data_IF_746445103729
#
_entry.id   IF_746445103729
#
_cell.length_a   1.000
_cell.length_b   1.000
_cell.length_c   1.000
_cell.angle_alpha   90.00
_cell.angle_beta   90.00
_cell.angle_gamma   90.00
#
_symmetry.space_group_name_H-M   'P 1'
#
loop_
_entity.id
_entity.type
_entity.pdbx_description
1 polymer ?
#
# COMPACT_ATOMS: atom_id res chain seq x y z
N UNK A 1 7.16 -3.82 6.39
CA UNK A 1 6.67 -3.98 4.35
C UNK A 1 6.47 -5.39 4.15
N UNK A 2 5.47 -5.74 4.03
CA UNK A 2 4.88 -6.90 3.81
C UNK A 2 5.81 -7.56 2.69
N UNK A 3 6.97 -7.79 2.44
CA UNK A 3 7.51 -8.38 0.97
C UNK A 3 7.22 -9.79 0.93
N UNK A 4 5.91 -8.93 -0.02
CA UNK A 4 5.52 -10.06 -1.40
C UNK A 4 6.66 -10.09 -2.39
N UNK A 5 7.63 -10.75 -2.64
CA UNK A 5 8.93 -10.72 -3.62
C UNK A 5 8.35 -11.19 -4.82
N UNK A 6 7.63 -10.12 -5.48
CA UNK A 6 8.40 -10.61 -6.92
C UNK A 6 8.71 -9.45 -7.66
N UNK A 7 9.33 -10.26 -8.73
CA UNK A 7 10.48 -10.07 -9.37
C UNK A 7 10.19 -9.38 -10.96
N UNK A 8 10.93 -8.53 -11.47
CA UNK A 8 11.01 -7.94 -13.16
C UNK A 8 10.13 -8.14 -14.34
N UNK A 9 9.87 -7.29 -14.93
CA UNK A 9 10.26 -6.93 -15.80
C UNK A 9 10.32 -5.28 -16.31
N UNK A 10 11.06 -5.18 -17.44
CA UNK A 10 11.48 -3.66 -17.69
C UNK A 10 10.54 -3.39 -18.79
N UNK A 11 10.02 -2.21 -18.93
CA UNK A 11 9.80 -1.05 -20.21
C UNK A 11 9.04 0.46 -19.56
N UNK A 12 10.09 1.55 -20.53
CA UNK A 12 9.56 2.81 -19.51
C UNK A 12 8.70 3.68 -21.29
N UNK A 13 7.93 4.26 -21.21
CA UNK A 13 7.57 5.55 -22.05
C UNK A 13 7.73 6.71 -20.88
N UNK A 14 8.39 7.88 -21.46
CA UNK A 14 8.39 9.21 -20.95
C UNK A 14 6.69 9.86 -21.09
N UNK A 15 6.64 10.48 -19.92
CA UNK A 15 5.80 11.63 -20.23
C UNK A 15 5.78 12.40 -19.05
N UNK A 16 6.10 14.11 -19.00
CA UNK A 16 5.93 15.19 -18.61
C UNK A 16 4.78 15.34 -17.94
N UNK A 17 4.60 15.99 -16.46
CA UNK A 17 3.59 16.76 -16.22
C UNK A 17 4.53 17.73 -15.39
N UNK A 18 3.83 18.90 -15.79
CA UNK A 18 4.11 20.16 -14.84
C UNK A 18 3.80 20.23 -13.38
N UNK A 19 4.60 20.13 -12.43
CA UNK A 19 4.41 21.18 -11.37
C UNK A 19 3.75 20.44 -10.16
N UNK A 20 4.11 20.94 -8.87
CA UNK A 20 5.42 19.62 -7.79
C UNK A 20 5.25 18.29 -7.34
N UNK A 21 5.06 17.74 -8.20
CA UNK A 21 5.22 16.24 -8.18
C UNK A 21 6.41 15.32 -8.33
N UNK A 22 7.68 16.39 -8.49
CA UNK A 22 8.70 15.97 -9.16
C UNK A 22 9.89 14.63 -8.39
N UNK A 23 9.03 14.75 -6.87
CA UNK A 23 9.68 14.09 -6.07
C UNK A 23 9.86 12.51 -5.76
N UNK A 24 7.88 12.06 -6.46
CA UNK A 24 7.96 11.32 -6.72
C UNK A 24 7.93 10.00 -8.14
N UNK A 25 8.60 10.68 -8.92
CA UNK A 25 8.56 9.98 -9.94
C UNK A 25 9.70 8.63 -10.34
N UNK A 26 8.69 7.86 -10.91
CA UNK A 26 8.51 6.29 -10.81
C UNK A 26 9.88 5.65 -11.97
N UNK A 27 11.29 6.44 -11.28
CA UNK A 27 12.10 5.75 -11.94
C UNK A 27 13.14 5.34 -11.40
N UNK A 28 13.86 4.29 -11.72
CA UNK A 28 14.73 3.38 -11.50
C UNK A 28 15.51 3.93 -10.56
N UNK A 29 16.02 5.26 -10.32
CA UNK A 29 17.23 5.92 -9.63
C UNK A 29 16.34 6.64 -8.42
N UNK A 30 14.70 6.50 -8.33
CA UNK A 30 13.71 7.03 -7.45
C UNK A 30 13.86 5.71 -6.21
N UNK A 31 13.39 4.95 -6.89
CA UNK A 31 13.60 3.64 -6.12
C UNK A 31 14.99 3.25 -5.09
N UNK A 32 16.00 3.76 -5.85
CA UNK A 32 17.41 3.09 -5.42
C UNK A 32 17.80 4.37 -4.24
N UNK A 33 17.59 5.63 -4.69
CA UNK A 33 17.17 7.01 -3.56
C UNK A 33 16.22 6.47 -2.70
N UNK A 34 15.02 6.18 -2.26
CA UNK A 34 14.30 5.74 -1.82
C UNK A 34 14.93 4.96 -0.39
N UNK A 35 15.25 3.79 -1.02
CA UNK A 35 15.72 2.44 0.21
C UNK A 35 16.95 3.20 0.61
N UNK A 36 18.05 4.13 -0.76
CA UNK A 36 19.56 4.59 0.37
C UNK A 36 18.86 5.69 1.17
N UNK A 37 18.18 5.72 0.80
CA UNK A 37 17.60 7.58 2.00
C UNK A 37 17.27 6.12 3.67
N UNK A 38 16.33 5.45 2.97
CA UNK A 38 15.48 4.48 4.07
C UNK A 38 16.61 4.04 4.97
N UNK A 39 17.31 2.90 4.12
CA UNK A 39 18.26 2.32 4.67
C UNK A 39 19.69 2.87 5.27
N UNK A 40 20.13 4.01 4.82
CA UNK A 40 21.49 4.57 4.50
C UNK A 40 21.35 5.51 6.00
N UNK A 41 20.18 5.66 6.82
CA UNK A 41 19.94 6.12 7.98
C UNK A 41 20.02 5.39 8.69
N UNK A 42 19.77 4.33 8.53
CA UNK A 42 19.89 3.18 9.84
C UNK A 42 21.38 2.83 10.32
N UNK A 43 22.54 3.95 9.30
CA UNK A 43 23.97 3.19 9.32
C UNK A 43 24.56 5.18 10.10
N UNK A 44 24.25 5.83 10.34
CA UNK A 44 24.39 7.10 10.36
C UNK A 44 23.67 7.58 11.95
N UNK A 45 24.67 7.04 13.28
CA UNK A 45 24.20 7.44 14.06
C UNK A 45 24.58 8.75 14.74
N UNK A 46 23.75 9.60 14.60
CA UNK A 46 24.28 10.81 15.15
C UNK A 46 22.50 11.56 16.25
N UNK A 47 21.68 11.49 15.48
CA UNK A 47 20.18 11.78 16.25
C UNK A 47 19.01 11.82 16.12
N UNK A 48 19.12 10.42 15.94
CA UNK A 48 18.09 9.48 15.14
C UNK A 48 16.61 8.41 15.51
N UNK A 49 16.63 9.07 17.10
CA UNK A 49 15.75 8.58 17.97
C UNK A 49 14.31 8.24 17.80
N UNK A 50 13.92 9.39 17.10
CA UNK A 50 12.71 9.07 16.11
C UNK A 50 12.25 7.95 15.05
N UNK A 51 13.49 7.96 13.82
CA UNK A 51 13.23 6.85 13.14
C UNK A 51 13.76 5.67 13.76
N UNK A 52 14.75 5.37 14.52
CA UNK A 52 14.81 4.09 15.29
C UNK A 52 13.57 3.84 15.66
N UNK A 53 12.87 4.74 16.56
CA UNK A 53 11.16 3.97 16.99
C UNK A 53 10.08 3.86 15.81
N UNK A 54 10.04 4.95 14.72
CA UNK A 54 9.19 4.27 13.98
C UNK A 54 9.79 3.46 13.19
N UNK A 55 10.42 3.18 13.13
CA UNK A 55 10.82 1.81 12.55
C UNK A 55 10.65 0.16 13.36
N UNK A 56 11.07 0.33 14.66
CA UNK A 56 10.28 -0.39 15.71
C UNK A 56 8.55 -0.33 15.82
N UNK A 57 8.10 0.53 15.74
CA UNK A 57 6.86 0.54 15.69
C UNK A 57 6.59 -0.17 14.14
N UNK A 58 6.92 0.58 13.38
CA UNK A 58 6.83 -0.73 12.08
C UNK A 58 6.72 -2.21 12.07
N UNK A 59 7.89 -2.73 12.14
CA UNK A 59 8.09 -3.86 12.90
C UNK A 59 7.27 -4.76 13.58
N UNK A 60 6.62 -3.97 14.48
CA UNK A 60 5.55 -4.42 15.60
C UNK A 60 4.21 -4.29 14.71
N UNK A 61 3.76 -3.38 13.72
CA UNK A 61 2.44 -2.93 12.96
C UNK A 61 2.20 -4.37 12.34
N UNK A 62 4.01 -4.67 11.80
CA UNK A 62 3.60 -5.83 10.76
C UNK A 62 3.54 -6.82 10.79
N UNK A 63 3.69 -7.20 12.21
CA UNK A 63 3.83 -8.03 13.00
C UNK A 63 2.62 -8.80 13.61
N UNK A 64 1.66 -7.46 14.00
CA UNK A 64 0.32 -7.37 14.37
C UNK A 64 -0.86 -7.42 13.03
N UNK A 65 -0.20 -6.94 11.94
CA UNK A 65 -0.92 -7.63 10.72
C UNK A 65 -0.72 -9.04 9.75
N UNK A 66 0.45 -9.77 10.46
CA UNK A 66 0.32 -11.15 10.56
C UNK A 66 -0.11 -11.97 10.75
N UNK A 67 -0.59 -11.60 12.23
CA UNK A 67 -1.04 -12.67 13.10
C UNK A 67 -2.59 -12.55 13.02
N UNK A 68 -3.00 -10.82 12.81
CA UNK A 68 -4.45 -10.38 12.45
C UNK A 68 -4.92 -11.73 10.83
N UNK A 69 -3.96 -11.37 9.90
CA UNK A 69 -4.28 -12.25 8.95
C UNK A 69 -4.21 -14.05 9.20
N UNK A 70 -3.16 -14.30 9.74
CA UNK A 70 -2.93 -15.66 10.03
C UNK A 70 -4.38 -16.03 10.92
N UNK A 71 -4.57 -15.56 12.24
CA UNK A 71 -5.22 -16.24 12.81
C UNK A 71 -7.27 -15.79 12.06
N UNK A 72 -7.23 -15.07 10.97
CA UNK A 72 -8.23 -14.52 10.45
C UNK A 72 -9.84 -15.14 9.74
N UNK A 73 -10.39 -14.50 10.64
CA UNK A 73 -12.07 -15.65 10.73
C UNK A 73 -12.57 -14.32 9.82
N UNK A 74 -14.21 -15.11 9.56
CA UNK A 74 -15.05 -13.85 8.84
C UNK A 74 -15.88 -13.17 9.92
N UNK A 75 -15.21 -13.49 11.20
CA UNK A 75 -16.11 -12.42 12.71
C UNK A 75 -16.27 -11.62 12.16
N UNK A 76 -16.91 -10.78 12.91
CA UNK A 76 -16.71 -9.05 12.92
C UNK A 76 -15.80 -8.74 13.28
N UNK A 77 -15.15 -9.21 14.81
CA UNK A 77 -14.20 -8.56 15.33
C UNK A 77 -13.11 -9.15 14.94
N UNK A 78 -12.76 -9.84 13.94
CA UNK A 78 -11.07 -10.25 12.91
C UNK A 78 -11.27 -9.16 12.03
N UNK A 79 -12.00 -8.97 11.78
CA UNK A 79 -11.97 -8.05 10.45
C UNK A 79 -12.07 -6.89 11.32
N UNK A 80 -12.22 -6.04 11.76
CA UNK A 80 -12.50 -5.30 12.71
C UNK A 80 -10.64 -5.14 13.33
N UNK A 81 -10.33 -5.94 13.92
CA UNK A 81 -8.96 -6.28 14.52
C UNK A 81 -8.28 -6.28 13.01
N UNK A 82 -8.21 -6.88 11.18
CA UNK A 82 -7.52 -6.53 11.11
C UNK A 82 -7.27 -5.14 10.13
N UNK A 83 -8.28 -4.54 9.78
CA UNK A 83 -9.06 -3.04 10.10
C UNK A 83 -7.81 -2.02 10.25
N UNK A 84 -7.47 -2.34 12.00
CA UNK A 84 -7.18 -1.60 12.52
C UNK A 84 -5.37 -1.78 12.94
N UNK A 85 -5.07 -2.69 12.55
CA UNK A 85 -4.00 -3.21 12.17
C UNK A 85 -3.29 -2.59 10.80
N UNK A 86 -3.77 -3.05 9.61
CA UNK A 86 -4.16 -2.11 8.66
C UNK A 86 -3.35 -0.85 8.60
N UNK A 87 -4.76 0.18 9.58
CA UNK A 87 -4.79 1.79 9.36
C UNK A 87 -2.79 1.78 10.49
N UNK A 88 -2.99 1.21 11.26
CA UNK A 88 -2.23 1.73 12.39
C UNK A 88 -0.88 1.32 11.24
N UNK A 89 -0.47 0.20 9.99
CA UNK A 89 0.53 -0.07 9.54
C UNK A 89 0.97 0.90 8.31
N UNK A 90 -0.36 1.69 8.12
CA UNK A 90 -0.16 2.83 7.08
C UNK A 90 -0.18 4.33 7.43
N UNK A 91 -0.17 4.35 8.70
CA UNK A 91 0.38 5.66 9.49
C UNK A 91 1.50 5.72 9.88
N UNK A 92 2.35 4.23 9.95
CA UNK A 92 3.65 4.39 10.04
C UNK A 92 4.12 4.32 9.18
N UNK A 93 4.07 4.16 7.96
CA UNK A 93 4.57 3.79 7.14
C UNK A 93 4.57 5.64 6.69
N UNK A 94 3.42 5.74 6.48
CA UNK A 94 3.70 7.62 6.43
C UNK A 94 4.17 8.46 7.49
N UNK A 95 4.56 8.23 8.40
CA UNK A 95 5.37 8.84 9.02
C UNK A 95 6.78 8.51 9.05
N UNK A 96 7.13 7.52 8.92
CA UNK A 96 8.61 6.99 8.13
C UNK A 96 9.00 7.67 6.81
N UNK A 97 8.17 7.54 6.02
CA UNK A 97 8.52 8.92 4.67
C UNK A 97 8.05 10.19 5.19
N UNK A 98 7.92 10.67 5.73
CA UNK A 98 7.58 12.00 6.19
C UNK A 98 9.05 12.14 6.83
N UNK A 99 9.68 11.48 7.98
CA UNK A 99 10.89 11.76 8.51
C UNK A 99 12.21 11.36 7.67
N UNK A 100 12.09 10.44 6.22
CA UNK A 100 12.83 10.82 5.35
C UNK A 100 12.95 11.75 4.28
N UNK A 101 11.99 12.59 4.15
CA UNK A 101 11.00 12.85 2.75
C UNK A 101 11.45 12.32 1.87
N UNK A 102 10.49 11.05 1.65
CA UNK A 102 10.44 10.00 0.82
C UNK A 102 8.79 9.74 1.24
N UNK A 103 8.29 9.24 0.07
CA UNK A 103 6.96 9.09 -0.59
C UNK A 103 6.53 7.38 -0.24
N UNK A 104 6.91 7.03 0.94
CA UNK A 104 6.62 5.62 1.41
C UNK A 104 5.28 5.09 0.91
N UNK A 105 3.91 5.75 2.35
CA UNK A 105 2.79 5.52 1.58
C UNK A 105 2.00 7.01 1.48
N UNK A 106 1.68 7.43 0.37
CA UNK A 106 0.85 8.34 -0.09
C UNK A 106 -0.21 8.70 0.50
N UNK A 107 -0.79 9.83 1.13
CA UNK A 107 -2.23 10.41 1.73
C UNK A 107 -3.16 10.01 0.53
N UNK A 108 -2.84 10.11 -0.33
CA UNK A 108 -4.46 10.33 -1.54
C UNK A 108 -4.42 8.44 -1.25
N UNK A 109 -2.98 7.33 -1.52
CA UNK A 109 -3.81 6.08 -1.39
C UNK A 109 -4.21 6.14 -0.28
N UNK A 110 -4.48 6.62 1.01
CA UNK A 110 -5.19 6.77 1.99
C UNK A 110 -6.46 6.77 1.82
N UNK A 111 -6.73 8.25 1.29
CA UNK A 111 -7.84 8.41 1.24
C UNK A 111 -9.26 7.76 -0.02
N UNK A 112 -8.25 6.77 -1.18
CA UNK A 112 -9.14 5.71 -2.00
C UNK A 112 -9.36 4.94 -0.92
N UNK A 113 -8.13 4.20 -0.37
CA UNK A 113 -8.60 3.06 1.15
C UNK A 113 -9.85 3.19 1.58
N UNK A 114 -9.63 4.44 2.78
CA UNK A 114 -10.46 4.75 3.28
C UNK A 114 -12.21 4.86 2.66
N UNK A 115 -12.44 5.75 1.78
CA UNK A 115 -13.35 5.97 0.74
C UNK A 115 -14.15 4.43 0.16
N UNK A 116 -12.62 3.37 -0.06
CA UNK A 116 -12.99 1.50 -0.51
C UNK A 116 -13.92 0.73 0.84
N UNK A 117 -13.42 1.24 2.11
CA UNK A 117 -13.36 0.61 3.48
C UNK A 117 -14.92 1.24 3.94
N UNK A 118 -15.18 2.69 3.21
CA UNK A 118 -16.99 3.33 3.43
C UNK A 118 -17.82 2.55 2.61
N UNK A 119 -17.36 2.75 1.34
CA UNK A 119 -18.38 2.48 1.20
C UNK A 119 -18.74 0.98 0.15
N UNK A 120 -17.80 0.22 0.26
CA UNK A 120 -17.74 -1.10 -0.50
C UNK A 120 -17.84 -2.30 0.72
N UNK A 121 -18.66 -2.74 0.52
CA UNK A 121 -19.25 -3.79 1.35
C UNK A 121 -18.34 -5.33 1.51
N UNK A 122 -17.20 -5.82 2.42
CA UNK A 122 -17.02 -6.31 2.04
C UNK A 122 -15.33 -5.82 1.97
N UNK A 123 -15.05 -4.76 1.60
CA UNK A 123 -13.66 -4.23 1.52
C UNK A 123 -12.98 -4.55 3.07
N UNK A 124 -11.93 -4.82 3.61
CA UNK A 124 -11.27 -5.02 4.93
C UNK A 124 -10.31 -3.97 4.83
N UNK A 125 -9.58 -3.52 3.89
CA UNK A 125 -8.30 -2.25 3.83
C UNK A 125 -7.34 -2.35 2.68
N UNK A 126 -6.46 -2.19 2.68
CA UNK A 126 -5.01 -2.49 1.67
C UNK A 126 -4.26 -2.10 2.12
N UNK A 127 -3.33 -1.49 1.44
CA UNK A 127 -1.87 -0.61 1.68
C UNK A 127 -0.99 -0.56 0.26
N UNK A 128 -0.03 0.18 0.56
CA UNK A 128 0.86 0.24 -1.05
C UNK A 128 2.21 -1.35 -0.74
N UNK A 129 2.24 -1.65 -2.18
CA UNK A 129 2.74 -2.81 -2.92
C UNK A 129 4.62 -2.17 -3.32
N UNK A 130 5.19 -3.45 -3.07
CA UNK A 130 7.07 -3.08 -2.96
C UNK A 130 7.34 -1.97 -1.93
N UNK A 131 8.04 -1.16 -2.63
CA UNK A 131 9.17 0.01 -2.10
C UNK A 131 7.98 0.90 -1.45
N UNK A 132 7.11 1.37 -2.27
CA UNK A 132 5.64 2.49 -1.59
C UNK A 132 5.70 3.07 -2.92
N UNK A 133 4.94 3.81 -2.32
CA UNK A 133 4.68 5.77 -2.98
C UNK A 133 3.94 4.86 -4.10
N UNK A 134 3.47 5.19 -5.71
CA UNK A 134 2.57 4.84 -6.18
C UNK A 134 2.65 3.89 -7.71
N UNK A 135 3.49 2.79 -6.97
CA UNK A 135 4.18 2.08 -8.19
C UNK A 135 2.88 0.90 -7.77
N UNK A 136 2.38 0.93 -7.10
CA UNK A 136 1.28 -0.48 -6.74
C UNK A 136 0.13 0.02 -5.38
N UNK A 137 -0.86 -0.15 -5.33
CA UNK A 137 -1.46 -0.86 -3.86
C UNK A 137 -2.23 -2.04 -4.05
N UNK A 138 -2.56 -2.43 -3.15
CA UNK A 138 -3.25 -3.64 -3.11
C UNK A 138 -4.71 -3.43 -2.11
N UNK A 139 -5.34 -4.41 -2.19
CA UNK A 139 -7.11 -4.07 -1.51
C UNK A 139 -7.02 -5.67 -1.48
N UNK A 140 -7.68 -5.75 0.22
CA UNK A 140 -7.99 -6.49 0.71
C UNK A 140 -9.92 -6.87 1.07
N UNK A 141 -10.24 -8.12 0.36
CA UNK A 141 -11.77 -8.05 0.71
C UNK A 141 -12.30 -9.51 0.82
N UNK A 142 -13.54 -9.99 1.50
CA UNK A 142 -13.76 -10.97 1.68
C UNK A 142 -14.31 -11.89 0.79
N UNK A 143 -13.66 -12.63 0.36
CA UNK A 143 -14.21 -13.77 -0.50
C UNK A 143 -15.68 -14.33 -0.43
N UNK A 144 -16.50 -13.88 -1.75
CA UNK A 144 -17.71 -13.85 -1.91
C UNK A 144 -18.85 -13.01 -0.96
N UNK A 145 -18.31 -11.64 -0.57
CA UNK A 145 -18.80 -10.69 -0.48
C UNK A 145 -19.15 -10.10 -1.74
N UNK A 146 -18.78 -9.99 -2.68
CA UNK A 146 -19.24 -9.16 -3.98
C UNK A 146 -18.19 -8.22 -4.37
N UNK A 147 -17.88 -7.65 -3.43
CA UNK A 147 -16.61 -6.25 -3.27
C UNK A 147 -15.67 -6.74 -4.67
N UNK A 148 -15.13 -7.43 -5.52
CA UNK A 148 -14.11 -7.22 -6.16
C UNK A 148 -15.25 -7.37 -7.34
N UNK A 149 -16.20 -7.27 -7.87
CA UNK A 149 -17.23 -7.23 -8.93
C UNK A 149 -17.61 -5.28 -8.31
N UNK A 150 -17.80 -4.89 -7.76
CA UNK A 150 -18.09 -3.40 -7.09
C UNK A 150 -16.43 -2.53 -7.49
N UNK A 151 -15.38 -3.37 -7.02
CA UNK A 151 -14.24 -2.62 -7.37
C UNK A 151 -14.03 -2.52 -8.73
N UNK A 152 -14.34 -3.60 -9.75
CA UNK A 152 -13.64 -3.81 -10.76
C UNK A 152 -15.24 -2.58 -11.74
N UNK A 153 -16.02 -2.62 -11.41
CA UNK A 153 -17.30 -1.74 -12.14
C UNK A 153 -17.32 -0.20 -11.53
N UNK A 154 -16.98 -0.01 -10.30
CA UNK A 154 -16.73 1.46 -9.56
C UNK A 154 -14.78 1.95 -9.57
N UNK A 155 -14.17 1.27 -10.16
CA UNK A 155 -13.04 1.68 -9.97
C UNK A 155 -12.67 2.86 -10.77
N UNK A 156 -13.04 3.25 -11.57
CA UNK A 156 -12.92 4.55 -12.65
C UNK A 156 -13.58 5.89 -11.62
N UNK A 157 -14.77 5.36 -10.68
CA UNK A 157 -15.14 6.45 -9.50
C UNK A 157 -13.87 6.46 -8.58
N UNK A 158 -13.31 5.83 -8.18
CA UNK A 158 -12.11 5.78 -6.86
C UNK A 158 -10.71 6.23 -7.25
N UNK A 159 -10.19 5.67 -8.56
CA UNK A 159 -9.41 6.32 -9.30
C UNK A 159 -9.21 8.07 -9.30
N UNK A 160 -10.56 8.79 -9.49
CA UNK A 160 -10.82 10.13 -9.63
C UNK A 160 -10.00 11.34 -8.27
N UNK A 161 -10.11 10.14 -7.00
CA UNK A 161 -10.08 10.77 -5.73
C UNK A 161 -8.29 10.74 -5.78
N UNK A 162 -7.82 10.10 -6.36
CA UNK A 162 -6.02 9.94 -7.02
C UNK A 162 -5.35 10.36 -8.29
N UNK A 163 -5.02 11.19 -8.87
CA UNK A 163 -4.65 11.04 -9.91
C UNK A 163 -3.53 10.37 -11.08
N UNK A 164 -2.77 9.97 -9.40
CA UNK A 164 -1.88 9.01 -9.92
C UNK A 164 -2.45 7.82 -10.28
N UNK A 165 -3.73 7.67 -10.21
CA UNK A 165 -4.29 5.72 -10.40
C UNK A 165 -5.09 6.01 -11.72
N UNK A 166 -5.10 7.51 -12.44
CA UNK A 166 -5.81 7.27 -13.19
C UNK A 166 -5.41 6.86 -14.55
N UNK A 167 -6.53 5.71 -14.93
CA UNK A 167 -6.03 4.87 -16.15
C UNK A 167 -5.83 3.22 -15.36
N UNK A 168 -5.41 3.24 -14.52
CA UNK A 168 -4.69 2.00 -13.42
C UNK A 168 -6.00 0.98 -13.42
N UNK A 169 -5.53 -0.33 -13.76
CA UNK A 169 -7.02 -1.40 -13.93
C UNK A 169 -6.80 -1.99 -12.66
N UNK A 170 -7.99 -2.90 -12.03
CA UNK A 170 -7.54 -3.82 -10.72
C UNK A 170 -7.16 -5.11 -11.67
N UNK A 171 -5.54 -5.63 -11.05
CA UNK A 171 -5.46 -7.00 -11.60
C UNK A 171 -5.40 -8.01 -10.47
N UNK A 172 -6.88 -8.90 -11.08
CA UNK A 172 -7.02 -10.07 -9.72
C UNK A 172 -5.71 -10.83 -9.81
N UNK A 173 -5.34 -10.66 -8.58
CA UNK A 173 -4.78 -12.03 -8.41
C UNK A 173 -5.11 -13.23 -8.14
N UNK A 174 -4.60 -14.68 -9.23
CA UNK A 174 -5.02 -15.79 -8.90
C UNK A 174 -4.88 -16.63 -7.60
N UNK A 175 -5.51 -17.17 -7.21
CA UNK A 175 -6.01 -17.41 -5.55
C UNK A 175 -4.79 -18.42 -5.38
N UNK A 176 -5.14 -18.11 -3.69
CA UNK A 176 -4.38 -19.10 -3.30
C UNK A 176 -6.38 -19.99 -2.41
N UNK A 177 -6.13 -21.19 -2.86
CA UNK A 177 -7.56 -21.65 -2.58
C UNK A 177 -7.71 -22.26 -0.67
N UNK A 178 -7.13 -21.92 0.25
CA UNK A 178 -7.15 -22.03 1.43
C UNK A 178 -7.53 -20.45 1.88
N UNK A 179 -7.85 -19.54 1.34
CA UNK A 179 -7.86 -17.65 1.91
C UNK A 179 -9.50 -17.25 2.37
N UNK A 180 -10.06 -16.81 3.23
CA UNK A 180 -11.25 -16.40 3.09
C UNK A 180 -11.17 -14.93 2.48
N UNK A 181 -10.00 -14.30 2.37
CA UNK A 181 -9.83 -13.35 1.82
C UNK A 181 -9.20 -13.57 0.44
N UNK A 182 -9.65 -12.45 -0.40
CA UNK A 182 -9.20 -12.28 -2.20
C UNK A 182 -8.12 -10.55 -1.98
N UNK A 183 -7.38 -10.63 -3.03
CA UNK A 183 -6.07 -9.23 -2.98
C UNK A 183 -6.15 -9.16 -3.94
N UNK A 184 -6.73 -8.04 -4.41
CA UNK A 184 -6.14 -7.16 -5.97
C UNK A 184 -5.09 -6.68 -5.86
N UNK A 185 -4.17 -6.28 -6.18
CA UNK A 185 -3.27 -5.96 -6.72
C UNK A 185 -3.60 -4.94 -8.00
N UNK A 186 -3.16 -3.68 -7.29
CA UNK A 186 -3.40 -2.51 -8.78
C UNK A 186 -2.11 -1.92 -8.86
N UNK A 187 -1.77 -2.04 -10.13
CA UNK A 187 -0.06 -1.33 -10.56
C UNK A 187 -0.20 -0.20 -11.93
N UNK A 188 0.61 0.89 -11.63
CA UNK A 188 0.34 1.43 -12.88
C UNK A 188 0.84 0.94 -13.93
N UNK A 189 0.49 1.08 -14.93
CA UNK A 189 0.46 0.24 -16.48
C UNK A 189 2.36 1.06 -16.42
N UNK A 190 3.13 -0.16 -16.26
CA UNK A 190 4.56 0.63 -17.17
C UNK A 190 4.42 1.04 -18.37
#
# INVERSE_FOLDING_TARGET
MLVCNLQNSSNTPQYVSHTPLSECALDSNHLRRMVQKVVGTRSTSGDDGAWKQAWRELEQCNQTCIDALTNFSTQVNDVLQLRQALKALQMVQERLGALQQVCIFPSTVGVVLDTLEDEVDGVVGGGVGGAGGYDSMYILYLRGSGAGKVLLQEWPRFQRTCDAFVGVTPLPIQHSTATTLQVDILTNAA
#
